data_IF_080192772625
#
_entry.id   IF_080192772625
#
_cell.length_a   1.000
_cell.length_b   1.000
_cell.length_c   1.000
_cell.angle_alpha   90.00
_cell.angle_beta   90.00
_cell.angle_gamma   90.00
#
_symmetry.space_group_name_H-M   'P 1'
#
loop_
_entity.id
_entity.type
_entity.pdbx_description
1 polymer ?
2 polymer ?
3 water ?
#
# COMPACT_ATOMS: atom_id res chain seq x y z
N UNK A 2 -16.42 20.52 14.34
CA UNK A 2 -17.41 19.60 13.79
C UNK A 2 -17.28 18.21 14.43
N UNK A 3 -16.09 17.64 14.34
CA UNK A 3 -15.81 16.35 14.96
C UNK A 3 -14.51 16.46 15.76
N UNK A 4 -14.40 15.81 16.93
CA UNK A 4 -15.43 14.98 17.56
C UNK A 4 -16.52 15.80 18.23
N UNK A 5 -17.53 15.13 18.78
CA UNK A 5 -18.68 15.81 19.37
C UNK A 5 -19.20 14.99 20.54
N UNK A 6 -19.67 15.69 21.58
CA UNK A 6 -20.33 15.10 22.75
C UNK A 6 -19.38 14.15 23.48
N UNK A 7 -18.43 14.77 24.18
CA UNK A 7 -17.46 14.04 25.00
C UNK A 7 -17.99 13.99 26.44
N UNK A 8 -18.40 12.80 26.87
CA UNK A 8 -18.94 12.63 28.22
C UNK A 8 -18.38 11.35 28.82
N UNK A 9 -18.40 11.30 30.15
CA UNK A 9 -17.83 10.19 30.92
C UNK A 9 -18.96 9.22 31.24
N UNK A 10 -18.95 8.05 30.58
CA UNK A 10 -19.99 7.06 30.81
C UNK A 10 -19.85 6.44 32.19
N UNK A 11 -18.75 5.74 32.43
CA UNK A 11 -18.49 5.09 33.70
C UNK A 11 -17.37 5.81 34.45
N UNK A 12 -17.42 5.74 35.78
CA UNK A 12 -16.47 6.49 36.61
C UNK A 12 -16.17 5.70 37.86
N UNK A 13 -14.95 5.21 37.96
CA UNK A 13 -14.33 4.60 39.12
C UNK A 13 -13.34 5.59 39.73
N UNK A 14 -13.16 5.62 41.06
CA UNK A 14 -12.20 6.55 41.66
C UNK A 14 -10.83 6.59 41.01
N UNK A 15 -10.45 5.55 40.27
CA UNK A 15 -9.15 5.52 39.60
C UNK A 15 -9.26 5.31 38.10
N UNK A 16 -10.46 5.34 37.53
CA UNK A 16 -10.58 5.12 36.09
C UNK A 16 -11.85 5.76 35.57
N UNK A 17 -11.78 6.23 34.32
CA UNK A 17 -12.90 6.91 33.67
C UNK A 17 -13.10 6.33 32.28
N UNK A 18 -14.31 5.84 32.01
CA UNK A 18 -14.68 5.34 30.69
C UNK A 18 -15.44 6.45 29.97
N UNK A 19 -14.82 7.03 28.95
CA UNK A 19 -15.41 8.16 28.23
C UNK A 19 -15.83 7.70 26.85
N UNK A 20 -16.69 8.50 26.22
CA UNK A 20 -17.17 8.21 24.88
C UNK A 20 -17.41 9.53 24.15
N UNK A 21 -17.62 9.42 22.83
CA UNK A 21 -17.89 10.59 22.00
C UNK A 21 -18.55 10.12 20.71
N UNK A 22 -19.20 11.06 20.05
CA UNK A 22 -19.80 10.79 18.74
C UNK A 22 -18.71 10.90 17.69
N UNK A 23 -18.29 9.74 17.16
CA UNK A 23 -17.17 9.67 16.24
C UNK A 23 -17.50 10.32 14.90
N UNK A 24 -18.73 10.78 14.74
CA UNK A 24 -19.15 11.40 13.51
C UNK A 24 -20.16 10.53 12.78
N UNK A 25 -19.89 10.22 11.52
CA UNK A 25 -20.82 9.44 10.72
C UNK A 25 -20.21 9.00 9.40
N UNK A 26 -19.61 7.81 9.38
CA UNK A 26 -19.12 7.19 8.15
C UNK A 26 -18.20 8.11 7.39
N UNK A 27 -18.73 8.79 6.37
CA UNK A 27 -17.93 9.60 5.44
C UNK A 27 -17.24 10.78 6.13
N UNK A 28 -17.41 10.92 7.44
CA UNK A 28 -16.66 11.92 8.21
C UNK A 28 -15.88 11.29 9.36
N UNK A 29 -15.71 9.97 9.36
CA UNK A 29 -14.83 9.33 10.32
C UNK A 29 -13.38 9.71 10.05
N UNK A 30 -12.66 10.08 11.11
CA UNK A 30 -11.25 10.39 10.98
C UNK A 30 -10.45 9.10 11.16
N UNK A 31 -9.15 9.14 10.85
CA UNK A 31 -8.32 7.96 11.02
C UNK A 31 -8.08 7.66 12.50
N UNK A 32 -7.92 8.70 13.32
CA UNK A 32 -7.54 8.51 14.72
C UNK A 32 -7.90 9.75 15.52
N UNK A 33 -8.22 9.54 16.78
CA UNK A 33 -8.32 10.61 17.77
C UNK A 33 -7.21 10.44 18.80
N UNK A 34 -6.77 11.54 19.37
CA UNK A 34 -5.84 11.50 20.49
C UNK A 34 -6.52 12.09 21.72
N UNK A 35 -6.41 11.38 22.84
CA UNK A 35 -7.13 11.71 24.07
C UNK A 35 -6.10 12.08 25.11
N UNK A 36 -6.19 13.30 25.63
CA UNK A 36 -5.27 13.81 26.64
C UNK A 36 -6.00 13.95 27.96
N UNK A 37 -5.41 13.41 29.03
CA UNK A 37 -5.97 13.54 30.37
C UNK A 37 -4.85 13.90 31.34
N UNK A 38 -5.02 15.02 32.05
CA UNK A 38 -4.06 15.43 33.05
C UNK A 38 -4.75 16.12 34.20
N UNK A 39 -3.96 16.44 35.22
CA UNK A 39 -4.51 17.14 36.39
C UNK A 39 -5.00 18.51 35.99
N UNK A 40 -6.09 18.96 36.63
CA UNK A 40 -6.68 20.25 36.29
C UNK A 40 -5.75 21.41 36.62
N UNK A 41 -4.75 21.20 37.46
CA UNK A 41 -3.76 22.22 37.74
C UNK A 41 -2.42 21.89 37.09
N UNK A 42 -2.07 20.61 37.07
CA UNK A 42 -0.85 20.17 36.45
C UNK A 42 0.34 20.18 37.38
N UNK A 43 0.63 19.03 38.00
CA UNK A 43 1.81 18.93 38.86
C UNK A 43 3.09 19.14 38.05
N UNK A 44 3.25 18.39 36.97
CA UNK A 44 4.35 18.62 36.04
C UNK A 44 3.93 18.21 34.62
N UNK A 45 3.39 16.99 34.40
CA UNK A 45 2.93 16.66 33.04
C UNK A 45 1.42 16.43 32.98
N UNK A 46 0.97 15.77 31.90
CA UNK A 46 -0.40 15.31 31.79
C UNK A 46 -0.37 13.83 31.39
N UNK A 47 -1.37 13.36 30.66
CA UNK A 47 -1.30 12.02 30.08
C UNK A 47 -2.12 11.98 28.80
N UNK A 48 -1.71 11.12 27.87
CA UNK A 48 -2.27 11.17 26.52
C UNK A 48 -2.05 9.84 25.82
N UNK A 49 -3.02 9.46 24.99
CA UNK A 49 -2.90 8.28 24.13
C UNK A 49 -3.70 8.53 22.85
N UNK A 50 -3.69 7.54 21.95
CA UNK A 50 -4.40 7.63 20.68
C UNK A 50 -5.34 6.44 20.52
N UNK A 51 -6.39 6.63 19.73
CA UNK A 51 -7.42 5.62 19.51
C UNK A 51 -7.80 5.62 18.03
N UNK A 52 -7.97 4.46 17.41
CA UNK A 52 -8.38 4.43 16.00
C UNK A 52 -9.72 5.11 15.77
N UNK A 53 -9.92 5.56 14.53
CA UNK A 53 -11.06 6.40 14.23
C UNK A 53 -12.40 5.71 14.33
N UNK A 54 -12.45 4.40 14.03
CA UNK A 54 -13.72 3.69 14.06
C UNK A 54 -14.27 3.55 15.48
N UNK A 55 -13.41 3.64 16.50
CA UNK A 55 -13.85 3.53 17.88
C UNK A 55 -14.43 4.85 18.36
N UNK A 56 -15.47 4.78 19.19
CA UNK A 56 -16.10 5.95 19.75
C UNK A 56 -15.98 6.02 21.27
N UNK A 57 -15.37 5.02 21.90
CA UNK A 57 -15.19 5.00 23.35
C UNK A 57 -13.72 4.78 23.68
N UNK A 58 -13.34 5.15 24.90
CA UNK A 58 -11.97 4.98 25.36
C UNK A 58 -11.94 5.00 26.88
N UNK A 59 -11.15 4.12 27.47
CA UNK A 59 -11.00 4.05 28.92
C UNK A 59 -9.69 4.72 29.35
N UNK A 60 -9.72 5.31 30.53
CA UNK A 60 -8.58 6.03 31.09
C UNK A 60 -8.34 5.47 32.48
N UNK A 61 -7.20 4.80 32.66
CA UNK A 61 -6.89 4.12 33.91
C UNK A 61 -5.71 4.80 34.60
N UNK A 62 -5.35 4.29 35.77
CA UNK A 62 -4.21 4.77 36.51
C UNK A 62 -4.35 6.19 37.03
N UNK A 63 -5.51 6.53 37.58
CA UNK A 63 -5.77 7.87 38.08
C UNK A 63 -5.75 7.88 39.60
N UNK A 64 -5.83 9.09 40.16
CA UNK A 64 -5.85 9.27 41.60
C UNK A 64 -7.25 9.66 42.07
N UNK A 65 -7.74 9.06 43.15
CA UNK A 65 -9.12 9.34 43.58
C UNK A 65 -9.25 10.74 44.15
N UNK A 66 -10.39 11.38 43.86
CA UNK A 66 -10.69 12.71 44.35
C UNK A 66 -10.15 13.84 43.50
N UNK A 67 -9.11 13.60 42.71
CA UNK A 67 -8.50 14.64 41.90
C UNK A 67 -9.38 14.94 40.70
N UNK A 68 -9.52 16.23 40.38
CA UNK A 68 -10.26 16.65 39.20
C UNK A 68 -9.32 16.68 38.00
N UNK A 69 -9.70 15.98 36.94
CA UNK A 69 -8.89 15.86 35.74
C UNK A 69 -9.53 16.59 34.57
N UNK A 70 -8.70 16.99 33.61
CA UNK A 70 -9.15 17.59 32.37
C UNK A 70 -8.87 16.62 31.22
N UNK A 71 -9.91 16.29 30.45
CA UNK A 71 -9.81 15.31 29.38
C UNK A 71 -10.14 16.00 28.07
N UNK A 72 -9.20 15.96 27.12
CA UNK A 72 -9.35 16.59 25.83
C UNK A 72 -9.17 15.55 24.73
N UNK A 73 -9.94 15.69 23.64
CA UNK A 73 -9.88 14.81 22.50
C UNK A 73 -9.60 15.65 21.26
N UNK A 74 -8.52 15.33 20.56
CA UNK A 74 -8.11 16.07 19.38
C UNK A 74 -8.37 15.25 18.12
N UNK A 75 -8.81 15.94 17.07
CA UNK A 75 -8.86 15.35 15.74
C UNK A 75 -7.43 15.16 15.23
N UNK A 76 -7.24 14.41 14.13
CA UNK A 76 -5.90 14.31 13.56
C UNK A 76 -5.28 15.67 13.26
N UNK A 77 -6.08 16.60 12.77
CA UNK A 77 -5.66 17.97 12.52
C UNK A 77 -6.73 18.92 13.05
N UNK A 78 -6.36 20.19 13.16
CA UNK A 78 -7.30 21.22 13.60
C UNK A 78 -8.28 21.60 12.49
N UNK A 79 -8.25 20.92 11.35
CA UNK A 79 -9.16 21.25 10.25
C UNK A 79 -10.58 20.78 10.54
N UNK A 80 -10.73 19.70 11.31
CA UNK A 80 -12.04 19.17 11.63
C UNK A 80 -12.76 19.99 12.71
N UNK A 81 -12.08 20.93 13.33
CA UNK A 81 -12.66 21.74 14.39
C UNK A 81 -11.79 21.76 15.62
N UNK A 82 -12.17 22.64 16.55
CA UNK A 82 -11.43 22.76 17.79
C UNK A 82 -11.58 21.48 18.61
N UNK A 83 -10.52 21.07 19.33
CA UNK A 83 -10.65 19.90 20.20
C UNK A 83 -11.63 20.16 21.34
N UNK A 84 -12.32 19.11 21.75
CA UNK A 84 -13.32 19.18 22.81
C UNK A 84 -12.68 18.74 24.12
N UNK A 85 -12.85 19.54 25.17
CA UNK A 85 -12.27 19.29 26.47
C UNK A 85 -13.34 19.42 27.55
N UNK A 86 -13.28 18.53 28.54
CA UNK A 86 -14.22 18.52 29.66
C UNK A 86 -13.44 18.31 30.95
N UNK A 87 -14.17 18.28 32.07
CA UNK A 87 -13.60 18.09 33.39
C UNK A 87 -14.41 17.04 34.14
N UNK A 88 -13.75 16.34 35.06
CA UNK A 88 -14.44 15.35 35.88
C UNK A 88 -13.63 15.12 37.15
N UNK A 89 -14.34 14.93 38.26
CA UNK A 89 -13.74 14.61 39.55
C UNK A 89 -14.12 13.18 39.92
N UNK A 90 -13.12 12.32 40.04
CA UNK A 90 -13.34 10.91 40.35
C UNK A 90 -13.92 10.73 41.75
N UNK B 2 -6.95 -11.54 -22.00
CA UNK B 2 -6.83 -11.72 -20.55
C UNK B 2 -5.92 -10.69 -19.88
N UNK B 3 -4.68 -10.50 -20.35
CA UNK B 3 -3.79 -9.56 -19.66
C UNK B 3 -4.27 -8.12 -19.72
N UNK B 4 -4.90 -7.71 -20.83
CA UNK B 4 -5.43 -6.35 -20.92
C UNK B 4 -6.64 -6.16 -20.03
N UNK B 5 -7.31 -7.23 -19.61
CA UNK B 5 -8.39 -7.11 -18.65
C UNK B 5 -7.84 -6.70 -17.29
N UNK B 6 -6.76 -7.33 -16.85
CA UNK B 6 -6.13 -6.98 -15.59
C UNK B 6 -5.46 -5.61 -15.66
N UNK B 7 -4.97 -5.22 -16.84
CA UNK B 7 -4.40 -3.89 -17.00
C UNK B 7 -5.46 -2.82 -16.82
N UNK B 8 -6.61 -2.99 -17.47
CA UNK B 8 -7.72 -2.07 -17.27
C UNK B 8 -8.28 -2.11 -15.86
N UNK B 9 -8.21 -3.28 -15.20
CA UNK B 9 -8.63 -3.35 -13.82
C UNK B 9 -7.71 -2.60 -12.88
N UNK B 10 -6.39 -2.67 -13.13
CA UNK B 10 -5.46 -1.87 -12.37
C UNK B 10 -5.64 -0.38 -12.65
N UNK B 11 -5.98 -0.04 -13.89
CA UNK B 11 -6.27 1.35 -14.23
C UNK B 11 -7.48 1.85 -13.45
N UNK B 12 -8.55 1.03 -13.42
CA UNK B 12 -9.73 1.40 -12.66
C UNK B 12 -9.43 1.50 -11.17
N UNK B 13 -8.70 0.52 -10.63
CA UNK B 13 -8.37 0.53 -9.21
C UNK B 13 -7.54 1.76 -8.85
N UNK B 14 -6.62 2.16 -9.73
CA UNK B 14 -5.78 3.33 -9.47
C UNK B 14 -6.63 4.60 -9.50
N UNK B 15 -7.46 4.75 -10.54
CA UNK B 15 -8.29 5.94 -10.67
C UNK B 15 -9.19 6.09 -9.44
N UNK B 16 -9.75 4.99 -8.96
CA UNK B 16 -10.57 5.03 -7.75
C UNK B 16 -9.73 5.48 -6.56
N UNK B 17 -8.48 5.03 -6.49
CA UNK B 17 -7.61 5.43 -5.39
C UNK B 17 -7.31 6.91 -5.39
N UNK B 18 -6.99 7.47 -6.57
CA UNK B 18 -6.68 8.89 -6.65
C UNK B 18 -7.89 9.75 -6.34
N UNK B 19 -9.07 9.34 -6.80
CA UNK B 19 -10.28 10.09 -6.50
C UNK B 19 -10.61 10.04 -5.01
N UNK B 20 -10.47 8.86 -4.39
CA UNK B 20 -10.72 8.76 -2.95
C UNK B 20 -9.70 9.55 -2.16
N UNK B 21 -8.49 9.73 -2.70
CA UNK B 21 -7.51 10.56 -2.01
C UNK B 21 -7.88 12.03 -2.09
N UNK B 22 -8.46 12.46 -3.22
CA UNK B 22 -8.93 13.84 -3.32
C UNK B 22 -10.10 14.08 -2.38
N UNK B 23 -11.00 13.10 -2.23
CA UNK B 23 -12.08 13.23 -1.26
C UNK B 23 -11.55 13.24 0.16
N UNK B 24 -10.67 12.29 0.48
CA UNK B 24 -10.03 12.29 1.79
C UNK B 24 -9.20 13.56 1.96
N UNK B 25 -8.99 13.95 3.22
CA UNK B 25 -8.10 15.06 3.48
C UNK B 25 -6.67 14.55 3.60
N UNK B 26 -5.90 15.09 4.53
CA UNK B 26 -4.51 14.69 4.67
C UNK B 26 -4.33 13.25 5.11
N UNK B 27 -4.92 12.32 4.35
CA UNK B 27 -4.95 10.90 4.72
C UNK B 27 -5.59 10.70 6.08
N UNK B 28 -6.47 11.64 6.48
CA UNK B 28 -7.04 11.66 7.82
C UNK B 28 -8.44 11.08 7.89
N UNK B 29 -9.28 11.31 6.88
CA UNK B 29 -10.59 10.68 6.85
C UNK B 29 -10.39 9.17 6.63
N UNK B 30 -10.82 8.38 7.61
CA UNK B 30 -10.46 6.97 7.66
C UNK B 30 -10.91 6.22 6.41
N UNK B 31 -12.22 6.19 6.17
CA UNK B 31 -12.76 5.32 5.12
C UNK B 31 -12.16 5.63 3.74
N UNK B 32 -12.13 6.86 3.25
CA UNK B 32 -11.52 7.07 1.93
C UNK B 32 -10.03 6.76 1.93
N UNK B 33 -9.31 7.08 3.01
CA UNK B 33 -7.89 6.75 3.08
C UNK B 33 -7.68 5.24 3.02
N UNK B 34 -8.49 4.47 3.75
CA UNK B 34 -8.44 3.02 3.61
C UNK B 34 -8.65 2.61 2.16
N UNK B 35 -9.68 3.17 1.53
CA UNK B 35 -9.95 2.86 0.13
C UNK B 35 -8.75 3.10 -0.77
N UNK B 36 -8.07 4.25 -0.57
CA UNK B 36 -6.87 4.54 -1.35
C UNK B 36 -5.81 3.46 -1.15
N UNK B 37 -5.60 3.04 0.10
CA UNK B 37 -4.60 2.03 0.38
C UNK B 37 -4.97 0.71 -0.28
N UNK B 38 -6.22 0.27 -0.10
CA UNK B 38 -6.68 -0.96 -0.75
C UNK B 38 -6.53 -0.84 -2.26
N UNK B 39 -6.89 0.31 -2.81
CA UNK B 39 -6.84 0.48 -4.27
C UNK B 39 -5.40 0.43 -4.77
N UNK B 40 -4.50 1.18 -4.12
CA UNK B 40 -3.10 1.17 -4.53
C UNK B 40 -2.48 -0.21 -4.32
N UNK B 41 -2.83 -0.88 -3.22
CA UNK B 41 -2.37 -2.25 -3.03
C UNK B 41 -2.86 -3.14 -4.17
N UNK B 42 -4.15 -3.07 -4.50
CA UNK B 42 -4.68 -3.89 -5.58
C UNK B 42 -4.06 -3.54 -6.92
N UNK B 43 -3.98 -2.24 -7.23
CA UNK B 43 -3.44 -1.82 -8.52
C UNK B 43 -2.00 -2.27 -8.70
N UNK B 44 -1.17 -2.11 -7.66
CA UNK B 44 0.24 -2.48 -7.79
C UNK B 44 0.40 -3.98 -7.93
N UNK B 45 -0.42 -4.75 -7.23
CA UNK B 45 -0.40 -6.20 -7.39
C UNK B 45 -0.97 -6.61 -8.75
N UNK B 46 -2.00 -5.90 -9.22
CA UNK B 46 -2.56 -6.21 -10.53
C UNK B 46 -1.60 -5.86 -11.65
N UNK B 47 -0.95 -4.69 -11.56
CA UNK B 47 0.02 -4.32 -12.59
C UNK B 47 1.24 -5.23 -12.54
N UNK B 48 1.66 -5.68 -11.36
CA UNK B 48 2.82 -6.55 -11.28
C UNK B 48 2.56 -7.88 -11.98
N UNK B 49 1.37 -8.45 -11.80
CA UNK B 49 1.07 -9.73 -12.41
C UNK B 49 0.62 -9.61 -13.87
N UNK B 50 0.28 -8.41 -14.33
CA UNK B 50 0.02 -8.18 -15.75
C UNK B 50 1.25 -7.67 -16.49
N UNK B 51 2.38 -7.49 -15.79
CA UNK B 51 3.60 -7.04 -16.42
C UNK B 51 4.41 -8.19 -17.03
N UNK B 52 4.23 -9.41 -16.54
CA UNK B 52 5.00 -10.53 -17.07
C UNK B 52 4.51 -10.96 -18.45
N UNK B 53 3.29 -10.59 -18.84
CA UNK B 53 2.74 -10.94 -20.14
C UNK B 53 2.90 -9.83 -21.17
N UNK B 54 2.58 -8.60 -20.79
CA UNK B 54 2.64 -7.46 -21.69
C UNK B 54 3.98 -6.75 -21.50
N UNK B 55 4.66 -6.32 -22.56
CA UNK B 55 5.92 -5.58 -22.39
C UNK B 55 5.73 -4.36 -21.49
N UNK B 56 6.81 -3.98 -20.81
CA UNK B 56 6.74 -2.92 -19.81
C UNK B 56 6.30 -1.60 -20.44
N UNK B 57 7.07 -1.12 -21.42
CA UNK B 57 6.71 0.10 -22.10
C UNK B 57 5.36 0.03 -22.79
N UNK B 58 5.00 -1.13 -23.32
CA UNK B 58 3.69 -1.30 -23.92
C UNK B 58 2.60 -1.17 -22.87
N UNK B 59 2.83 -1.74 -21.68
CA UNK B 59 1.86 -1.59 -20.60
C UNK B 59 1.84 -0.17 -20.07
N UNK B 60 2.98 0.51 -20.09
CA UNK B 60 3.06 1.87 -19.58
C UNK B 60 2.14 2.81 -20.36
N UNK B 61 2.11 2.67 -21.68
CA UNK B 61 1.28 3.56 -22.51
C UNK B 61 -0.19 3.34 -22.24
N UNK B 62 -0.67 2.10 -22.37
CA UNK B 62 -2.07 1.80 -22.13
C UNK B 62 -2.45 2.16 -20.69
N UNK B 63 -1.50 2.06 -19.77
CA UNK B 63 -1.75 2.44 -18.38
C UNK B 63 -2.04 3.93 -18.28
N UNK B 64 -1.14 4.77 -18.80
CA UNK B 64 -1.34 6.21 -18.73
C UNK B 64 -2.55 6.63 -19.56
N UNK B 65 -2.73 6.04 -20.74
CA UNK B 65 -3.81 6.41 -21.63
C UNK B 65 -5.20 6.19 -21.06
N UNK B 66 -5.55 4.93 -20.82
CA UNK B 66 -6.88 4.61 -20.29
C UNK B 66 -7.09 5.29 -18.94
N UNK B 67 -6.01 5.54 -18.20
CA UNK B 67 -6.09 6.23 -16.93
C UNK B 67 -6.71 7.60 -17.05
N UNK B 68 -6.08 8.48 -17.85
CA UNK B 68 -6.60 9.84 -17.98
C UNK B 68 -7.91 9.86 -18.74
N UNK B 69 -8.15 8.85 -19.58
CA UNK B 69 -9.46 8.72 -20.21
C UNK B 69 -10.52 8.54 -19.14
N UNK B 70 -10.32 7.58 -18.24
CA UNK B 70 -11.27 7.35 -17.16
C UNK B 70 -11.25 8.49 -16.14
N UNK B 71 -10.09 9.14 -15.98
CA UNK B 71 -10.02 10.28 -15.05
C UNK B 71 -10.88 11.43 -15.56
N UNK B 72 -10.67 11.84 -16.81
CA UNK B 72 -11.49 12.91 -17.37
C UNK B 72 -12.93 12.46 -17.57
N UNK B 73 -13.15 11.16 -17.81
CA UNK B 73 -14.52 10.65 -17.92
C UNK B 73 -15.22 10.72 -16.57
N UNK B 74 -14.61 10.15 -15.53
CA UNK B 74 -15.23 10.19 -14.21
C UNK B 74 -15.28 11.60 -13.66
N UNK B 75 -14.31 12.46 -14.04
CA UNK B 75 -14.41 13.86 -13.67
C UNK B 75 -15.68 14.48 -14.23
N UNK B 76 -15.75 14.56 -15.57
CA UNK B 76 -16.96 15.09 -16.21
C UNK B 76 -18.20 14.28 -15.86
N UNK B 77 -18.02 13.00 -15.53
CA UNK B 77 -19.12 12.12 -15.20
C UNK B 77 -20.11 12.66 -14.18
N UNK B 78 -19.66 12.90 -12.94
CA UNK B 78 -20.58 13.34 -11.90
C UNK B 78 -19.90 14.07 -10.74
N UNK B 79 -18.64 14.44 -10.90
CA UNK B 79 -17.93 15.26 -9.92
C UNK B 79 -17.34 16.50 -10.61
N UNK B 80 -18.18 17.10 -11.46
CA UNK B 80 -17.92 18.39 -12.07
C UNK B 80 -17.38 18.28 -13.48
N UNK B 81 -16.88 19.41 -13.98
CA UNK B 81 -15.85 19.42 -15.03
C UNK B 81 -16.36 19.09 -16.43
N UNK B 82 -15.67 19.63 -17.45
CA UNK B 82 -15.97 19.45 -18.87
C UNK B 82 -14.92 20.21 -19.68
N UNK B 83 -14.16 21.06 -18.97
CA UNK B 83 -13.20 22.01 -19.51
C UNK B 83 -12.27 21.45 -20.59
N UNK B 84 -11.75 22.32 -21.45
CA UNK B 84 -10.90 21.94 -22.58
C UNK B 84 -11.65 21.09 -23.60
N UNK B 85 -12.97 21.25 -23.65
CA UNK B 85 -13.87 20.40 -24.46
C UNK B 85 -13.32 20.02 -25.83
N UNK B 86 -12.82 20.94 -26.68
CA UNK B 86 -12.23 20.48 -27.96
C UNK B 86 -10.93 19.71 -27.73
N UNK B 87 -11.05 18.51 -27.18
CA UNK B 87 -9.93 17.65 -26.92
C UNK B 87 -10.40 16.21 -26.78
N UNK B 88 -11.72 16.02 -26.85
CA UNK B 88 -12.29 14.67 -26.93
C UNK B 88 -11.72 13.93 -28.13
N UNK B 89 -11.27 14.66 -29.15
CA UNK B 89 -10.50 14.05 -30.22
C UNK B 89 -9.24 13.40 -29.66
N UNK B 90 -8.59 14.04 -28.70
CA UNK B 90 -7.43 13.45 -28.06
C UNK B 90 -7.76 12.20 -27.28
N UNK B 91 -8.98 12.13 -26.72
CA UNK B 91 -9.44 10.88 -26.13
C UNK B 91 -9.59 9.80 -27.18
N UNK B 92 -10.11 10.17 -28.36
CA UNK B 92 -10.18 9.21 -29.46
C UNK B 92 -8.79 8.83 -29.95
N UNK B 93 -7.81 9.73 -29.83
CA UNK B 93 -6.43 9.40 -30.14
C UNK B 93 -5.91 8.32 -29.21
N UNK B 94 -6.17 8.47 -27.91
CA UNK B 94 -5.73 7.48 -26.93
C UNK B 94 -6.37 6.13 -27.21
N UNK B 95 -7.69 6.13 -27.46
CA UNK B 95 -8.37 4.88 -27.79
C UNK B 95 -7.80 4.29 -29.09
N UNK B 96 -7.42 5.15 -30.04
CA UNK B 96 -6.80 4.65 -31.27
C UNK B 96 -5.45 4.01 -30.98
N UNK B 97 -4.62 4.67 -30.17
CA UNK B 97 -3.35 4.07 -29.79
C UNK B 97 -3.51 2.78 -29.02
N UNK B 98 -4.57 2.68 -28.19
CA UNK B 98 -4.83 1.45 -27.45
C UNK B 98 -5.19 0.32 -28.42
N UNK B 99 -6.07 0.61 -29.38
CA UNK B 99 -6.54 -0.44 -30.29
C UNK B 99 -5.40 -1.01 -31.14
N UNK B 100 -4.55 -0.14 -31.69
CA UNK B 100 -3.44 -0.61 -32.50
C UNK B 100 -2.37 -1.31 -31.68
N UNK B 101 -2.49 -1.29 -30.35
CA UNK B 101 -1.66 -2.12 -29.49
C UNK B 101 -2.45 -3.22 -28.81
N UNK B 102 -3.77 -3.07 -28.67
CA UNK B 102 -4.60 -4.13 -28.12
C UNK B 102 -4.78 -5.25 -29.14
N UNK B 103 -5.10 -6.44 -28.62
CA UNK B 103 -5.23 -7.70 -29.36
C UNK B 103 -5.68 -7.53 -30.81
N UNK B 104 -4.78 -7.07 -31.68
CA UNK B 104 -5.05 -6.93 -33.09
C UNK B 104 -4.01 -7.69 -33.92
N UNK C 1 20.30 -26.10 -5.67
CA UNK C 1 20.41 -24.72 -6.13
C UNK C 1 19.07 -24.01 -5.97
N UNK C 2 18.58 -23.92 -4.73
CA UNK C 2 17.24 -23.40 -4.48
C UNK C 2 17.18 -22.79 -3.07
N UNK C 3 15.99 -22.30 -2.73
CA UNK C 3 15.74 -21.62 -1.46
C UNK C 3 14.54 -22.30 -0.80
N UNK C 4 14.58 -22.57 0.51
CA UNK C 4 15.71 -22.35 1.43
C UNK C 4 16.58 -23.59 1.61
N UNK C 5 17.49 -23.52 2.59
CA UNK C 5 18.37 -24.64 2.87
C UNK C 5 18.60 -24.69 4.39
N UNK C 6 19.18 -25.81 4.83
CA UNK C 6 19.61 -26.00 6.21
C UNK C 6 18.48 -25.73 7.20
N UNK C 7 17.42 -26.54 7.09
CA UNK C 7 16.31 -26.47 8.02
C UNK C 7 16.68 -27.25 9.28
N UNK C 8 16.92 -26.52 10.37
CA UNK C 8 17.39 -27.14 11.60
C UNK C 8 16.63 -26.56 12.80
N UNK C 9 16.55 -27.34 13.86
CA UNK C 9 15.86 -26.94 15.08
C UNK C 9 16.89 -26.33 16.02
N UNK C 10 16.82 -25.01 16.21
CA UNK C 10 17.77 -24.33 17.09
C UNK C 10 17.55 -24.76 18.54
N UNK C 11 16.38 -24.46 19.08
CA UNK C 11 16.04 -24.81 20.44
C UNK C 11 14.78 -25.66 20.46
N UNK C 12 14.72 -26.58 21.42
CA UNK C 12 13.58 -27.47 21.57
C UNK C 12 12.90 -27.20 22.91
N UNK C 13 11.73 -27.80 23.07
CA UNK C 13 10.91 -27.71 24.28
C UNK C 13 9.75 -28.68 24.13
N UNK C 14 9.35 -29.37 25.19
CA UNK C 14 8.20 -30.28 25.08
C UNK C 14 6.97 -29.68 24.41
N UNK C 15 6.79 -28.37 24.46
CA UNK C 15 5.64 -27.73 23.85
C UNK C 15 5.99 -26.74 22.73
N UNK C 16 7.28 -26.46 22.50
CA UNK C 16 7.63 -25.44 21.53
C UNK C 16 8.95 -25.80 20.85
N UNK C 17 9.13 -25.25 19.66
CA UNK C 17 10.34 -25.49 18.86
C UNK C 17 10.74 -24.20 18.17
N UNK C 18 12.01 -23.83 18.29
CA UNK C 18 12.57 -22.70 17.57
C UNK C 18 13.43 -23.23 16.44
N UNK C 19 13.11 -22.84 15.21
CA UNK C 19 13.76 -23.37 14.02
C UNK C 19 14.36 -22.22 13.21
N UNK C 20 15.21 -22.59 12.24
CA UNK C 20 15.86 -21.62 11.37
C UNK C 20 16.22 -22.31 10.07
N UNK C 21 16.67 -21.50 9.09
CA UNK C 21 17.02 -22.02 7.77
C UNK C 21 17.90 -21.01 7.06
N UNK C 22 18.56 -21.49 6.00
CA UNK C 22 19.44 -20.65 5.19
C UNK C 22 18.60 -19.97 4.11
N UNK C 23 18.37 -18.66 4.28
CA UNK C 23 17.54 -17.91 3.35
C UNK C 23 18.20 -17.70 1.99
N UNK C 24 19.45 -18.10 1.83
CA UNK C 24 20.13 -17.94 0.56
C UNK C 24 20.72 -16.55 0.39
N UNK C 25 21.06 -16.23 -0.85
CA UNK C 25 21.66 -14.96 -1.18
C UNK C 25 20.61 -13.85 -1.21
N UNK C 26 21.09 -12.61 -1.36
CA UNK C 26 20.19 -11.46 -1.31
C UNK C 26 19.19 -11.48 -2.46
N UNK C 27 19.63 -11.88 -3.66
CA UNK C 27 18.69 -12.04 -4.76
C UNK C 27 17.76 -13.23 -4.55
N UNK C 28 18.13 -14.14 -3.66
CA UNK C 28 17.31 -15.31 -3.36
C UNK C 28 16.33 -15.08 -2.22
N UNK C 29 16.42 -13.94 -1.53
CA UNK C 29 15.51 -13.66 -0.43
C UNK C 29 14.10 -13.41 -0.94
N UNK C 30 13.13 -14.11 -0.36
CA UNK C 30 11.74 -13.95 -0.74
C UNK C 30 11.09 -12.97 0.23
N UNK C 31 9.86 -12.55 -0.09
CA UNK C 31 9.15 -11.61 0.75
C UNK C 31 8.39 -12.27 1.89
N UNK C 32 8.07 -13.56 1.78
CA UNK C 32 7.39 -14.26 2.87
C UNK C 32 7.63 -15.76 2.74
N UNK C 33 7.96 -16.40 3.86
CA UNK C 33 8.00 -17.85 3.96
C UNK C 33 6.78 -18.32 4.74
N UNK C 34 6.12 -19.37 4.26
CA UNK C 34 5.03 -19.99 5.00
C UNK C 34 5.51 -21.30 5.59
N UNK C 35 5.24 -21.50 6.88
CA UNK C 35 5.73 -22.65 7.65
C UNK C 35 4.57 -23.56 7.96
N UNK C 36 4.79 -24.86 7.78
CA UNK C 36 3.76 -25.87 7.95
C UNK C 36 4.24 -26.93 8.94
N UNK C 37 3.46 -27.17 9.99
CA UNK C 37 3.82 -28.14 11.01
C UNK C 37 2.61 -28.95 11.44
N UNK C 38 2.83 -30.24 11.66
CA UNK C 38 1.75 -31.13 12.09
C UNK C 38 2.31 -32.47 12.52
N UNK C 39 1.42 -33.29 13.08
CA UNK C 39 1.80 -34.61 13.56
C UNK C 39 2.38 -35.45 12.43
N UNK C 40 3.54 -36.07 12.68
CA UNK C 40 4.20 -36.82 11.63
C UNK C 40 3.44 -38.10 11.27
N UNK C 41 2.68 -38.65 12.22
CA UNK C 41 1.77 -39.74 11.92
C UNK C 41 0.39 -39.17 11.66
N UNK C 42 0.33 -38.25 10.71
CA UNK C 42 -0.83 -37.39 10.48
C UNK C 42 -2.19 -38.03 10.57
N UNK C 43 -2.94 -37.68 11.61
CA UNK C 43 -4.36 -37.98 11.70
C UNK C 43 -5.23 -36.79 11.34
N UNK C 44 -4.65 -35.58 11.33
CA UNK C 44 -5.38 -34.33 11.29
C UNK C 44 -4.62 -33.34 10.39
N UNK C 45 -5.13 -32.10 10.10
CA UNK C 45 -4.47 -31.31 9.06
C UNK C 45 -3.13 -30.77 9.51
N UNK C 46 -2.61 -29.84 8.72
CA UNK C 46 -1.30 -29.25 8.96
C UNK C 46 -1.51 -27.77 9.26
N UNK C 47 -1.19 -27.38 10.49
CA UNK C 47 -1.22 -25.97 10.86
C UNK C 47 -0.10 -25.22 10.12
N UNK C 48 -0.47 -24.14 9.45
CA UNK C 48 0.48 -23.32 8.73
C UNK C 48 0.33 -21.86 9.12
N UNK C 49 1.46 -21.15 9.09
CA UNK C 49 1.48 -19.71 9.28
C UNK C 49 2.58 -19.13 8.39
N UNK C 50 2.40 -17.86 8.02
CA UNK C 50 3.39 -17.14 7.23
C UNK C 50 4.28 -16.28 8.14
N UNK C 51 5.41 -15.87 7.60
CA UNK C 51 6.39 -15.06 8.34
C UNK C 51 7.10 -14.19 7.32
N UNK C 52 7.47 -12.94 7.67
CA UNK C 52 8.13 -12.08 6.70
C UNK C 52 9.43 -12.67 6.18
N UNK C 53 9.73 -12.38 4.92
CA UNK C 53 10.89 -12.91 4.25
C UNK C 53 12.23 -12.36 4.68
N UNK C 54 12.27 -11.39 5.59
CA UNK C 54 13.53 -10.85 6.08
C UNK C 54 14.01 -11.53 7.35
N UNK C 55 13.28 -12.50 7.87
CA UNK C 55 13.69 -13.26 9.05
C UNK C 55 13.98 -14.70 8.66
N UNK C 56 15.05 -15.24 9.23
CA UNK C 56 15.42 -16.63 8.98
C UNK C 56 15.01 -17.58 10.09
N UNK C 57 14.54 -17.06 11.22
CA UNK C 57 14.11 -17.87 12.35
C UNK C 57 12.61 -17.77 12.56
N UNK C 58 12.05 -18.77 13.22
CA UNK C 58 10.63 -18.82 13.50
C UNK C 58 10.39 -19.73 14.69
N UNK C 59 9.45 -19.35 15.55
CA UNK C 59 9.11 -20.11 16.75
C UNK C 59 7.72 -20.72 16.60
N UNK C 60 7.59 -21.96 17.03
CA UNK C 60 6.34 -22.70 16.99
C UNK C 60 5.99 -23.12 18.41
N UNK C 61 4.74 -22.89 18.81
CA UNK C 61 4.31 -23.17 20.17
C UNK C 61 3.06 -24.05 20.13
N UNK C 62 2.60 -24.46 21.30
CA UNK C 62 1.38 -25.24 21.40
C UNK C 62 1.51 -26.68 20.94
N UNK C 63 2.66 -27.30 21.15
CA UNK C 63 2.89 -28.67 20.73
C UNK C 63 2.67 -29.63 21.90
N UNK C 64 2.24 -30.83 21.58
CA UNK C 64 2.06 -31.85 22.60
C UNK C 64 3.37 -32.60 22.82
N UNK C 65 3.85 -32.70 24.06
CA UNK C 65 5.16 -33.33 24.30
C UNK C 65 5.14 -34.81 23.97
N UNK C 66 6.33 -35.32 23.67
CA UNK C 66 6.53 -36.71 23.32
C UNK C 66 6.13 -37.08 21.91
N UNK C 67 5.32 -36.27 21.25
CA UNK C 67 4.84 -36.55 19.90
C UNK C 67 5.85 -36.07 18.88
N UNK C 68 6.07 -36.86 17.84
CA UNK C 68 6.95 -36.48 16.74
C UNK C 68 6.18 -35.66 15.72
N UNK C 69 6.80 -34.57 15.25
CA UNK C 69 6.15 -33.64 14.34
C UNK C 69 6.96 -33.49 13.06
N UNK C 70 6.26 -33.16 11.96
CA UNK C 70 6.88 -32.76 10.70
C UNK C 70 6.75 -31.26 10.53
N UNK C 71 7.85 -30.61 10.14
CA UNK C 71 7.88 -29.17 9.92
C UNK C 71 8.41 -28.92 8.52
N UNK C 72 7.66 -28.17 7.72
CA UNK C 72 8.04 -27.86 6.35
C UNK C 72 8.02 -26.35 6.16
N UNK C 73 9.02 -25.84 5.44
CA UNK C 73 9.15 -24.42 5.16
C UNK C 73 9.04 -24.23 3.65
N UNK C 74 8.07 -23.43 3.22
CA UNK C 74 7.80 -23.24 1.80
C UNK C 74 8.31 -21.89 1.31
N UNK C 75 8.13 -21.64 0.03
CA UNK C 75 8.43 -20.39 -0.63
C UNK C 75 7.13 -19.79 -1.15
N UNK C 76 7.13 -18.50 -1.51
CA UNK C 76 5.91 -17.91 -2.09
C UNK C 76 5.40 -18.67 -3.29
N UNK C 77 6.30 -19.08 -4.20
CA UNK C 77 5.95 -19.90 -5.35
C UNK C 77 6.88 -21.11 -5.39
N UNK C 78 6.52 -22.08 -6.23
CA UNK C 78 7.36 -23.26 -6.44
C UNK C 78 8.56 -22.97 -7.33
N UNK C 79 8.72 -21.74 -7.80
CA UNK C 79 9.83 -21.39 -8.68
C UNK C 79 11.15 -21.29 -7.93
N UNK C 80 11.12 -20.91 -6.66
CA UNK C 80 12.36 -20.78 -5.90
C UNK C 80 12.99 -22.13 -5.62
N UNK C 81 12.19 -23.17 -5.43
CA UNK C 81 12.70 -24.50 -5.19
C UNK C 81 11.77 -25.29 -4.31
N UNK C 82 12.07 -26.59 -4.21
CA UNK C 82 11.24 -27.46 -3.41
C UNK C 82 11.33 -27.10 -1.93
N UNK C 83 10.23 -27.18 -1.19
CA UNK C 83 10.26 -26.86 0.23
C UNK C 83 11.05 -27.90 1.01
N UNK C 84 11.70 -27.43 2.08
CA UNK C 84 12.51 -28.28 2.95
C UNK C 84 11.67 -28.71 4.13
N UNK C 85 11.70 -30.00 4.45
CA UNK C 85 10.92 -30.57 5.54
C UNK C 85 11.80 -31.47 6.39
N UNK C 86 11.59 -31.44 7.70
CA UNK C 86 12.35 -32.24 8.65
C UNK C 86 11.39 -32.83 9.66
N UNK C 87 11.94 -33.63 10.58
CA UNK C 87 11.19 -34.26 11.65
C UNK C 87 11.87 -33.96 12.98
N UNK C 88 11.08 -33.95 14.05
CA UNK C 88 11.63 -33.73 15.39
C UNK C 88 10.65 -34.27 16.41
N UNK C 89 11.18 -34.90 17.46
CA UNK C 89 10.36 -35.44 18.55
C UNK C 89 10.58 -34.56 19.77
N UNK C 90 9.51 -33.90 20.21
CA UNK C 90 9.59 -32.99 21.35
C UNK C 90 9.76 -33.77 22.65
N UNK D 2 14.30 24.98 -11.07
CA UNK D 2 14.63 24.06 -9.98
C UNK D 2 13.61 22.93 -9.79
N UNK D 3 12.30 23.24 -9.72
CA UNK D 3 11.33 22.14 -9.55
C UNK D 3 11.24 21.20 -10.74
N UNK D 4 11.65 21.64 -11.93
CA UNK D 4 11.69 20.73 -13.06
C UNK D 4 12.72 19.63 -12.86
N UNK D 5 13.75 19.89 -12.04
CA UNK D 5 14.75 18.88 -11.76
C UNK D 5 14.19 17.81 -10.82
N UNK D 6 13.42 18.22 -9.81
CA UNK D 6 12.76 17.24 -8.94
C UNK D 6 11.72 16.42 -9.70
N UNK D 7 11.12 17.00 -10.74
CA UNK D 7 10.17 16.26 -11.55
C UNK D 7 10.86 15.11 -12.29
N UNK D 8 11.89 15.43 -13.06
CA UNK D 8 12.63 14.39 -13.77
C UNK D 8 13.22 13.35 -12.84
N UNK D 9 13.64 13.77 -11.64
CA UNK D 9 14.09 12.80 -10.66
C UNK D 9 12.98 11.89 -10.19
N UNK D 10 11.78 12.44 -9.98
CA UNK D 10 10.63 11.60 -9.64
C UNK D 10 10.25 10.70 -10.80
N UNK D 11 10.38 11.19 -12.03
CA UNK D 11 10.18 10.35 -13.21
C UNK D 11 11.15 9.18 -13.16
N UNK D 12 12.45 9.48 -13.07
CA UNK D 12 13.46 8.43 -13.04
C UNK D 12 13.25 7.49 -11.87
N UNK D 13 12.87 8.02 -10.71
CA UNK D 13 12.61 7.18 -9.55
C UNK D 13 11.47 6.20 -9.82
N UNK D 14 10.40 6.69 -10.45
CA UNK D 14 9.31 5.79 -10.81
C UNK D 14 9.72 4.83 -11.92
N UNK D 15 10.58 5.29 -12.84
CA UNK D 15 11.09 4.40 -13.88
C UNK D 15 11.90 3.27 -13.26
N UNK D 16 12.78 3.61 -12.31
CA UNK D 16 13.56 2.59 -11.62
C UNK D 16 12.66 1.69 -10.80
N UNK D 17 11.63 2.27 -10.16
CA UNK D 17 10.70 1.45 -9.38
C UNK D 17 9.96 0.46 -10.24
N UNK D 18 9.51 0.88 -11.43
CA UNK D 18 8.81 -0.04 -12.32
C UNK D 18 9.73 -1.14 -12.81
N UNK D 19 10.96 -0.80 -13.20
CA UNK D 19 11.90 -1.82 -13.65
C UNK D 19 12.26 -2.77 -12.52
N UNK D 20 12.34 -2.29 -11.28
CA UNK D 20 12.59 -3.17 -10.16
C UNK D 20 11.39 -4.04 -9.83
N UNK D 21 10.18 -3.63 -10.24
CA UNK D 21 9.02 -4.47 -9.98
C UNK D 21 8.99 -5.68 -10.89
N UNK D 22 9.47 -5.53 -12.13
CA UNK D 22 9.61 -6.69 -13.00
C UNK D 22 10.55 -7.73 -12.40
N UNK D 23 11.43 -7.31 -11.48
CA UNK D 23 12.35 -8.21 -10.80
C UNK D 23 11.77 -8.82 -9.52
N UNK D 24 10.60 -8.35 -9.07
CA UNK D 24 10.05 -8.79 -7.79
C UNK D 24 9.27 -10.08 -7.86
N UNK D 25 8.88 -10.53 -9.07
CA UNK D 25 8.13 -11.77 -9.26
C UNK D 25 6.82 -11.74 -8.48
N UNK D 26 6.04 -10.69 -8.69
CA UNK D 26 4.78 -10.55 -7.97
C UNK D 26 4.95 -10.21 -6.51
N UNK D 27 5.92 -9.35 -6.19
CA UNK D 27 6.23 -8.96 -4.82
C UNK D 27 6.56 -10.19 -3.96
N UNK D 28 7.30 -11.13 -4.55
CA UNK D 28 7.71 -12.33 -3.85
C UNK D 28 9.23 -12.43 -3.67
N UNK D 29 9.99 -11.46 -4.19
CA UNK D 29 11.43 -11.41 -3.98
C UNK D 29 11.76 -10.21 -3.10
N UNK D 30 12.30 -10.47 -1.92
CA UNK D 30 12.73 -9.39 -1.04
C UNK D 30 13.93 -8.68 -1.65
N UNK D 31 13.90 -7.35 -1.58
CA UNK D 31 14.87 -6.35 -2.05
C UNK D 31 14.35 -5.68 -3.33
N UNK D 32 13.94 -6.41 -4.38
CA UNK D 32 13.19 -5.73 -5.44
C UNK D 32 11.89 -5.15 -4.94
N UNK D 33 11.14 -5.90 -4.12
CA UNK D 33 9.91 -5.37 -3.55
C UNK D 33 10.20 -4.17 -2.65
N UNK D 34 11.28 -4.25 -1.86
CA UNK D 34 11.68 -3.10 -1.05
C UNK D 34 12.11 -1.93 -1.93
N UNK D 35 12.79 -2.23 -3.03
CA UNK D 35 13.24 -1.16 -3.91
C UNK D 35 12.09 -0.41 -4.56
N UNK D 36 11.02 -1.13 -4.92
CA UNK D 36 9.86 -0.49 -5.54
C UNK D 36 9.16 0.44 -4.55
N UNK D 37 9.04 0.00 -3.29
CA UNK D 37 8.40 0.83 -2.28
C UNK D 37 9.20 2.10 -2.05
N UNK D 38 10.53 1.98 -1.97
CA UNK D 38 11.36 3.15 -1.73
C UNK D 38 11.33 4.09 -2.94
N UNK D 39 11.43 3.54 -4.14
CA UNK D 39 11.44 4.38 -5.34
C UNK D 39 10.13 5.13 -5.51
N UNK D 40 9.01 4.48 -5.20
CA UNK D 40 7.71 5.13 -5.34
C UNK D 40 7.50 6.18 -4.26
N UNK D 41 7.94 5.90 -3.04
CA UNK D 41 7.89 6.91 -1.99
C UNK D 41 8.76 8.11 -2.34
N UNK D 42 9.89 7.86 -3.02
CA UNK D 42 10.74 8.97 -3.45
C UNK D 42 10.06 9.81 -4.53
N UNK D 43 9.45 9.14 -5.52
CA UNK D 43 8.71 9.88 -6.55
C UNK D 43 7.49 10.58 -5.97
N UNK D 44 6.89 10.01 -4.92
CA UNK D 44 5.78 10.68 -4.24
C UNK D 44 6.26 11.98 -3.58
N UNK D 45 7.39 11.92 -2.88
CA UNK D 45 7.87 13.09 -2.15
C UNK D 45 8.36 14.16 -3.10
N UNK D 46 9.05 13.78 -4.18
CA UNK D 46 9.53 14.77 -5.15
C UNK D 46 8.37 15.41 -5.89
N UNK D 47 7.38 14.61 -6.29
CA UNK D 47 6.23 15.15 -7.02
C UNK D 47 5.43 16.11 -6.14
N UNK D 48 5.27 15.78 -4.86
CA UNK D 48 4.57 16.68 -3.95
C UNK D 48 5.33 17.99 -3.77
N UNK D 49 6.66 17.95 -3.78
CA UNK D 49 7.43 19.17 -3.67
C UNK D 49 7.37 20.00 -4.94
N UNK D 50 7.15 19.36 -6.09
CA UNK D 50 7.08 20.10 -7.34
C UNK D 50 5.71 20.75 -7.54
N UNK D 51 4.63 20.05 -7.16
CA UNK D 51 3.29 20.56 -7.38
C UNK D 51 3.02 21.86 -6.64
N UNK D 52 3.85 22.21 -5.66
CA UNK D 52 3.70 23.52 -5.01
C UNK D 52 4.10 24.66 -5.92
N UNK D 53 4.78 24.37 -7.03
CA UNK D 53 5.24 25.42 -7.94
C UNK D 53 4.78 25.17 -9.36
N UNK D 54 5.21 24.05 -9.94
CA UNK D 54 4.92 23.76 -11.35
C UNK D 54 3.46 23.35 -11.49
N UNK D 55 2.76 23.81 -12.53
CA UNK D 55 1.38 23.37 -12.74
C UNK D 55 1.29 21.87 -12.96
N UNK D 56 0.09 21.34 -12.74
CA UNK D 56 -0.10 19.89 -12.74
C UNK D 56 -0.12 19.32 -14.15
N UNK D 57 -0.81 19.97 -15.09
CA UNK D 57 -0.90 19.44 -16.43
C UNK D 57 0.45 19.37 -17.13
N UNK D 58 1.32 20.34 -16.86
CA UNK D 58 2.67 20.32 -17.41
C UNK D 58 3.47 19.17 -16.81
N UNK D 59 3.32 18.94 -15.50
CA UNK D 59 4.09 17.90 -14.83
C UNK D 59 3.75 16.52 -15.39
N UNK D 60 2.45 16.22 -15.53
CA UNK D 60 2.04 14.93 -16.06
C UNK D 60 2.52 14.74 -17.49
N UNK D 61 2.43 15.78 -18.31
CA UNK D 61 2.82 15.68 -19.70
C UNK D 61 4.28 15.29 -19.84
N UNK D 62 5.17 15.99 -19.13
CA UNK D 62 6.58 15.63 -19.13
C UNK D 62 6.77 14.25 -18.49
N UNK D 63 5.99 13.96 -17.44
CA UNK D 63 6.09 12.67 -16.78
C UNK D 63 5.79 11.53 -17.74
N UNK D 64 4.61 11.56 -18.37
CA UNK D 64 4.20 10.46 -19.22
C UNK D 64 5.10 10.33 -20.44
N UNK D 65 5.54 11.45 -21.00
CA UNK D 65 6.40 11.42 -22.16
C UNK D 65 7.77 10.83 -21.87
N UNK D 66 8.50 11.47 -20.98
CA UNK D 66 9.82 10.97 -20.60
C UNK D 66 9.71 9.62 -19.92
N UNK D 67 8.63 9.41 -19.15
CA UNK D 67 8.44 8.12 -18.50
C UNK D 67 8.24 6.99 -19.49
N UNK D 68 7.42 7.20 -20.52
CA UNK D 68 7.24 6.20 -21.56
C UNK D 68 8.57 5.89 -22.24
N UNK D 69 9.36 6.92 -22.52
CA UNK D 69 10.65 6.72 -23.18
C UNK D 69 11.61 5.96 -22.27
N UNK D 70 11.64 6.30 -20.98
CA UNK D 70 12.64 5.74 -20.10
C UNK D 70 12.39 4.25 -19.82
N UNK D 71 11.16 3.89 -19.45
CA UNK D 71 10.90 2.49 -19.12
C UNK D 71 10.78 1.63 -20.38
N UNK D 72 10.48 2.23 -21.54
CA UNK D 72 10.53 1.46 -22.77
C UNK D 72 11.98 1.15 -23.15
N UNK D 73 12.88 2.10 -22.93
CA UNK D 73 14.29 1.86 -23.19
C UNK D 73 14.94 0.99 -22.13
N UNK D 74 14.39 0.96 -20.91
CA UNK D 74 14.91 0.03 -19.91
C UNK D 74 14.28 -1.35 -20.06
N UNK D 75 13.02 -1.43 -20.47
CA UNK D 75 12.46 -2.74 -20.82
C UNK D 75 13.17 -3.34 -22.02
N UNK D 76 13.72 -2.50 -22.90
CA UNK D 76 14.47 -2.99 -24.04
C UNK D 76 15.92 -3.28 -23.69
N UNK D 77 16.45 -2.62 -22.66
CA UNK D 77 17.81 -2.84 -22.22
C UNK D 77 18.00 -3.99 -21.25
N UNK D 78 16.92 -4.54 -20.71
CA UNK D 78 16.99 -5.67 -19.80
C UNK D 78 16.35 -6.93 -20.35
N UNK D 79 15.17 -6.82 -20.97
CA UNK D 79 14.45 -7.95 -21.59
C UNK D 79 13.80 -7.39 -22.85
N UNK D 80 14.61 -7.20 -23.89
CA UNK D 80 14.22 -6.38 -25.01
C UNK D 80 13.04 -6.93 -25.78
N UNK D 81 12.38 -6.03 -26.49
CA UNK D 81 11.27 -6.34 -27.38
C UNK D 81 10.96 -5.07 -28.18
N UNK D 82 10.10 -5.22 -29.18
CA UNK D 82 9.68 -4.07 -30.00
C UNK D 82 8.20 -4.15 -30.31
N UNK D 83 7.85 -4.01 -31.59
CA UNK D 83 6.47 -4.02 -32.03
C UNK D 83 5.88 -5.43 -31.93
N UNK D 84 5.77 -5.95 -30.70
CA UNK D 84 5.11 -7.24 -30.49
C UNK D 84 3.70 -7.24 -31.09
N UNK D 85 3.00 -6.12 -30.95
CA UNK D 85 1.72 -5.92 -31.58
C UNK D 85 1.76 -4.68 -32.47
N UNK D 86 1.13 -4.73 -33.66
CA UNK D 86 1.34 -3.74 -34.72
C UNK D 86 2.34 -2.60 -34.51
N UNK D 87 2.19 -1.79 -33.48
CA UNK D 87 2.78 -0.45 -33.47
C UNK D 87 3.59 -0.17 -32.20
N UNK D 88 4.84 0.24 -32.38
CA UNK D 88 5.50 1.06 -31.38
C UNK D 88 5.05 2.51 -31.54
N UNK D 89 4.72 2.91 -32.77
CA UNK D 89 4.19 4.24 -33.01
C UNK D 89 2.87 4.44 -32.29
N UNK D 90 2.16 3.35 -31.99
CA UNK D 90 0.96 3.47 -31.17
C UNK D 90 1.26 3.81 -29.73
N UNK D 91 2.42 3.40 -29.23
CA UNK D 91 2.87 3.83 -27.92
C UNK D 91 3.01 5.34 -27.86
N UNK D 92 3.80 5.90 -28.79
CA UNK D 92 3.94 7.34 -28.87
C UNK D 92 2.66 8.01 -29.37
N UNK D 93 1.78 7.25 -30.03
CA UNK D 93 0.47 7.80 -30.40
C UNK D 93 -0.38 8.05 -29.16
N UNK D 94 -0.38 7.10 -28.22
CA UNK D 94 -1.00 7.34 -26.92
C UNK D 94 -0.32 8.51 -26.23
N UNK D 95 1.01 8.56 -26.30
CA UNK D 95 1.75 9.68 -25.71
C UNK D 95 1.30 11.02 -26.27
N UNK D 96 1.09 11.07 -27.60
CA UNK D 96 0.57 12.30 -28.19
C UNK D 96 -0.88 12.55 -27.76
N UNK D 97 -1.69 11.49 -27.70
CA UNK D 97 -3.05 11.63 -27.19
C UNK D 97 -3.07 12.08 -25.74
N UNK D 98 -2.01 11.78 -24.99
CA UNK D 98 -1.89 12.30 -23.63
C UNK D 98 -1.54 13.78 -23.66
N UNK D 99 -0.65 14.18 -24.56
CA UNK D 99 -0.14 15.56 -24.56
C UNK D 99 -1.21 16.56 -24.97
N UNK D 100 -2.20 16.15 -25.77
CA UNK D 100 -3.23 17.08 -26.22
C UNK D 100 -4.21 17.38 -25.09
N UNK D 101 -4.75 16.34 -24.46
CA UNK D 101 -5.82 16.55 -23.48
C UNK D 101 -5.20 17.02 -22.17
N UNK D 102 -3.88 17.16 -22.16
CA UNK D 102 -3.17 17.77 -21.04
C UNK D 102 -2.84 19.25 -21.32
N UNK D 103 -2.10 19.52 -22.39
CA UNK D 103 -1.74 20.89 -22.72
C UNK D 103 -2.91 21.64 -23.35
N UNK D 104 -3.43 21.14 -24.47
CA UNK D 104 -4.57 21.76 -25.12
C UNK D 104 -5.82 21.66 -24.27
#
# INVERSE_FOLDING_TARGET
>A
SSVPTKLEVVAATPTSLLISWDAGHWWEWVTYYRITYGETGGNSPVQEFTVPGYSSTATISGLKPGVDYTITVYAPTSDYGSPISINYRT
>B
MNPYIYLGGAILAEVIGTTLMKFSNGFTRLIPSMGTIICYCASFWLLAQTLAYIPTGIAYAIWSGVGIVLISLLSWGFFGQRLDLPAIIGMMLICAGVLIINLLSRSTPH
>C
SSVPTKLEVVAATPTSLLISWDAGHWWEWVTYYRITYGETGGNSPVQEFTVPGYSSTATISGLKPGVDYTITVYAPTSDYGSPISINYRT
>D
MNPYIYLGGAILAEVIGTTLMKFSNGFTRLIPSMGTIICYCASFWLLAQTLAYIPTGIAYAIWSGVGIVLISLLSWGFFGQRLDLPAIIGMMLICAGVLIINLLSRSTPH
#
